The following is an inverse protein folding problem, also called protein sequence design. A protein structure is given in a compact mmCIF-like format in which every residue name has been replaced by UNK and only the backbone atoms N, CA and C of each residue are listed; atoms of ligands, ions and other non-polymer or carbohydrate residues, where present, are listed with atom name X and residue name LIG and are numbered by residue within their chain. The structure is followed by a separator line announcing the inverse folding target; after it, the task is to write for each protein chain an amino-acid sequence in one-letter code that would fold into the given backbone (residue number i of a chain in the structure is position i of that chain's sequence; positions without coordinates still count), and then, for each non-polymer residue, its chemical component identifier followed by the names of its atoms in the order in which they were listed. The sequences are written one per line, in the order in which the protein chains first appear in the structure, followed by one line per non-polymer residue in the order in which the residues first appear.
data_IF_937168399591
#
_entry.id   IF_937168399591
#
_cell.length_a   1.000
_cell.length_b   1.000
_cell.length_c   1.000
_cell.angle_alpha   90.00
_cell.angle_beta   90.00
_cell.angle_gamma   90.00
#
_symmetry.space_group_name_H-M   'P 1'
#
loop_
_entity.id
_entity.type
_entity.pdbx_description
1 polymer ?
#
# COMPACT_ATOMS: atom_id res chain seq x y z
N UNK A 1 36.58 3.60 -4.00
CA UNK A 1 35.59 2.74 -2.80
C UNK A 1 34.82 3.80 -3.24
N UNK A 2 33.88 3.19 -4.50
CA UNK A 2 32.82 4.42 -5.15
C UNK A 2 31.52 4.59 -3.68
N UNK A 3 31.75 5.62 -3.26
CA UNK A 3 30.71 6.04 -2.15
C UNK A 3 29.42 6.20 -3.02
N UNK A 4 28.52 5.48 -3.23
CA UNK A 4 27.39 5.68 -3.72
C UNK A 4 26.78 5.93 -2.49
N UNK A 5 26.14 7.17 -2.70
CA UNK A 5 25.39 7.65 -1.53
C UNK A 5 23.71 6.83 -1.03
N UNK A 6 24.32 6.46 0.18
CA UNK A 6 23.12 5.78 0.55
C UNK A 6 21.28 6.30 0.76
N UNK A 7 21.10 6.65 -0.05
CA UNK A 7 19.97 7.52 -0.42
C UNK A 7 18.68 6.67 0.36
N UNK A 8 18.34 5.14 0.21
CA UNK A 8 17.86 4.62 1.19
C UNK A 8 18.28 4.61 2.94
N UNK A 9 19.38 5.20 2.93
CA UNK A 9 19.44 4.68 4.56
C UNK A 9 19.50 6.20 5.51
N UNK A 10 19.15 7.27 4.76
CA UNK A 10 18.50 8.90 5.24
C UNK A 10 17.27 8.59 5.01
N UNK A 11 16.89 7.26 4.73
CA UNK A 11 15.13 7.70 4.66
C UNK A 11 14.53 7.28 6.01
N UNK A 12 13.44 7.75 6.62
CA UNK A 12 13.01 7.92 7.95
C UNK A 12 11.94 6.48 7.87
N UNK A 13 12.38 5.68 7.89
CA UNK A 13 11.41 4.35 8.10
C UNK A 13 10.70 3.87 9.06
N UNK A 14 10.70 4.63 10.09
CA UNK A 14 9.20 4.71 11.19
C UNK A 14 8.21 5.01 10.20
N UNK A 15 8.63 6.31 9.57
CA UNK A 15 7.49 6.89 8.35
C UNK A 15 7.01 6.18 7.64
N UNK A 16 7.74 5.56 7.27
CA UNK A 16 7.48 4.74 6.18
C UNK A 16 6.63 3.34 6.61
N UNK A 17 6.92 3.00 7.60
CA UNK A 17 6.09 1.88 8.09
C UNK A 17 4.81 2.27 8.71
N UNK A 18 4.93 3.58 9.29
CA UNK A 18 3.69 4.46 9.88
C UNK A 18 2.86 4.67 8.53
N UNK A 19 2.97 5.20 7.60
CA UNK A 19 2.46 5.43 6.29
C UNK A 19 1.39 3.88 5.89
N UNK A 20 2.74 2.97 5.75
CA UNK A 20 2.18 1.50 5.49
C UNK A 20 0.73 1.03 6.15
N UNK A 21 1.27 1.15 7.98
CA UNK A 21 0.17 1.20 8.58
C UNK A 21 -1.33 1.11 8.71
N UNK A 22 -1.12 2.25 8.45
CA UNK A 22 -2.35 3.16 8.18
C UNK A 22 -3.33 3.08 7.06
N UNK A 23 -2.16 2.45 5.41
CA UNK A 23 -2.59 2.03 4.56
C UNK A 23 -3.73 0.86 5.01
N UNK A 24 -2.99 -0.14 5.24
CA UNK A 24 -3.46 -1.32 5.35
C UNK A 24 -4.62 -1.31 6.09
N UNK A 25 -4.94 0.19 7.34
CA UNK A 25 -5.89 -0.47 8.02
C UNK A 25 -7.24 0.37 7.80
N UNK A 26 -6.71 1.80 6.60
CA UNK A 26 -7.63 2.26 5.47
C UNK A 26 -8.37 1.04 4.54
N UNK A 27 -7.44 0.26 4.08
CA UNK A 27 -8.17 -0.81 2.92
C UNK A 27 -9.16 -1.99 4.02
N UNK A 28 -8.81 -2.25 4.99
CA UNK A 28 -9.26 -3.63 6.02
C UNK A 28 -10.63 -2.19 6.25
N UNK A 29 -11.01 -1.04 6.64
CA UNK A 29 -12.22 -0.38 6.83
C UNK A 29 -13.14 -1.05 5.71
N UNK A 30 -12.33 -0.39 4.13
CA UNK A 30 -13.40 -0.27 2.99
C UNK A 30 -13.61 -1.74 2.91
N UNK A 31 -13.13 -3.15 2.70
CA UNK A 31 -13.17 -4.15 3.00
C UNK A 31 -14.46 -4.72 4.05
N UNK A 32 -14.35 -4.74 5.12
CA UNK A 32 -15.40 -4.50 6.13
C UNK A 32 -16.63 -3.89 5.83
N UNK A 33 -16.95 -2.48 5.23
CA UNK A 33 -17.93 -1.88 4.76
C UNK A 33 -18.62 -1.99 3.35
N UNK A 34 -17.73 -2.99 2.86
CA UNK A 34 -18.76 -3.32 1.71
C UNK A 34 -17.89 -5.16 1.78
N UNK A 35 -18.23 -5.44 2.47
CA UNK A 35 -17.98 -6.82 2.53
C UNK A 35 -19.27 -7.78 2.04
N UNK A 36 -19.33 -8.10 0.80
CA UNK A 36 -20.18 -8.87 0.19
C UNK A 36 -19.96 -10.43 -0.06
N UNK A 37 -20.88 -11.29 0.89
CA UNK A 37 -20.65 -12.27 0.77
C UNK A 37 -20.53 -13.40 -0.39
N UNK A 38 -21.25 -12.86 -1.72
CA UNK A 38 -21.00 -13.50 -2.52
C UNK A 38 -20.02 -13.01 -3.79
N UNK A 39 -18.75 -12.52 -3.29
CA UNK A 39 -17.90 -12.12 -3.99
C UNK A 39 -16.48 -12.48 -3.59
N UNK A 40 -15.87 -13.52 -3.00
CA UNK A 40 -14.87 -13.96 -2.16
C UNK A 40 -13.63 -14.03 -2.59
N UNK A 41 -13.22 -12.88 -3.72
CA UNK A 41 -12.36 -12.85 -4.17
C UNK A 41 -11.92 -11.63 -3.70
N UNK A 42 -10.86 -11.56 -2.66
CA UNK A 42 -10.09 -10.18 -1.81
C UNK A 42 -9.41 -9.39 -2.94
N UNK A 43 -9.11 -9.66 -3.82
CA UNK A 43 -8.48 -9.25 -4.97
C UNK A 43 -9.71 -8.92 -6.46
N UNK A 44 -10.61 -8.76 -6.20
CA UNK A 44 -11.43 -8.53 -7.24
C UNK A 44 -11.48 -6.77 -7.26
N UNK A 45 -11.15 -6.53 -8.89
CA UNK A 45 -10.86 -5.42 -9.30
C UNK A 45 -12.53 -4.54 -9.32
N UNK A 46 -13.17 -5.60 -9.63
CA UNK A 46 -14.71 -4.54 -9.73
C UNK A 46 -14.96 -4.01 -8.48
N UNK A 47 -14.65 -4.17 -7.28
CA UNK A 47 -14.89 -3.80 -5.75
C UNK A 47 -14.28 -2.85 -5.71
N UNK A 48 -14.70 -1.82 -4.35
CA UNK A 48 -14.00 -0.60 -4.12
C UNK A 48 -12.52 -0.94 -3.52
N UNK A 49 -12.77 -2.32 -3.27
CA UNK A 49 -11.99 -2.78 -1.77
C UNK A 49 -10.08 -3.32 -2.76
N UNK A 50 -10.87 -3.29 -3.69
CA UNK A 50 -9.54 -4.09 -4.75
C UNK A 50 -8.98 -3.48 -5.20
N UNK A 51 -9.78 -2.10 -5.85
CA UNK A 51 -9.30 -0.99 -6.40
C UNK A 51 -8.31 0.01 -5.43
N UNK A 52 -8.23 0.02 -4.09
CA UNK A 52 -7.94 0.45 -3.03
C UNK A 52 -6.66 0.07 -2.82
N UNK A 53 -6.27 -1.74 -3.17
CA UNK A 53 -5.46 -2.32 -3.26
C UNK A 53 -4.04 -1.92 -4.01
N UNK A 54 -4.85 -1.73 -5.58
CA UNK A 54 -4.12 -1.18 -6.60
C UNK A 54 -3.36 0.24 -6.74
N UNK A 55 -4.18 1.11 -5.93
CA UNK A 55 -3.48 2.51 -5.71
C UNK A 55 -2.23 2.40 -4.38
N UNK A 56 -2.52 1.20 -3.57
CA UNK A 56 -1.17 1.32 -2.46
C UNK A 56 -0.06 0.47 -3.27
N UNK A 57 -0.29 -0.10 -4.36
CA UNK A 57 0.64 -1.35 -5.01
C UNK A 57 1.35 -0.22 -6.06
N UNK A 58 0.91 0.72 -6.11
CA UNK A 58 1.13 1.53 -7.77
C UNK A 58 2.21 2.88 -6.77
N UNK A 59 1.25 3.13 -5.37
CA UNK A 59 2.02 4.13 -4.75
C UNK A 59 3.59 3.74 -4.24
N UNK A 60 3.76 2.34 -4.22
CA UNK A 60 4.98 1.70 -3.54
C UNK A 60 5.57 1.62 -4.63
N UNK A 61 5.47 1.10 -6.03
CA UNK A 61 6.13 1.53 -6.96
C UNK A 61 6.56 2.80 -7.18
N UNK A 62 5.78 3.98 -7.66
CA UNK A 62 6.61 5.64 -7.57
C UNK A 62 7.28 5.99 -6.43
N UNK A 63 7.21 5.27 -5.00
CA UNK A 63 8.02 5.50 -4.38
C UNK A 63 9.38 5.56 -4.05
N UNK A 64 9.55 4.44 -4.83
CA UNK A 64 10.84 3.36 -5.38
C UNK A 64 11.46 4.04 -6.27
N UNK A 65 10.54 4.37 -7.50
CA UNK A 65 11.45 5.02 -8.62
C UNK A 65 11.75 6.52 -8.66
N UNK A 66 11.25 7.05 -7.67
CA UNK A 66 11.36 8.24 -7.19
C UNK A 66 12.42 8.44 -6.25
#
# INVERSE_FOLDING_TARGET
MNNQRSFFFNVDWFTVVLYLILCIIGWFNIHSAIFDEEHPSIIDLSTNYGKQFIYILSALILATTI
#
